data_IF_148291274363
#
_entry.id   IF_148291274363
#
_cell.length_a   1.000
_cell.length_b   1.000
_cell.length_c   1.000
_cell.angle_alpha   90.00
_cell.angle_beta   90.00
_cell.angle_gamma   90.00
#
_symmetry.space_group_name_H-M   'P 1'
#
loop_
_entity.id
_entity.type
_entity.pdbx_description
1 polymer ?
#
# COMPACT_ATOMS: atom_id res chain seq x y z
N UNK A 1 -27.89 -59.63 12.68
CA UNK A 1 -28.44 -58.90 11.40
C UNK A 1 -29.67 -59.08 11.68
N UNK A 2 -30.74 -58.14 11.43
CA UNK A 2 -31.92 -58.06 12.01
C UNK A 2 -33.25 -58.95 11.29
N UNK A 3 -33.67 -59.69 12.16
CA UNK A 3 -34.77 -60.53 11.85
C UNK A 3 -35.40 -60.11 10.44
N UNK A 4 -35.76 -60.73 9.05
CA UNK A 4 -36.69 -60.73 8.27
C UNK A 4 -37.89 -59.76 8.37
N UNK A 5 -38.87 -60.21 9.75
CA UNK A 5 -40.16 -59.87 10.20
C UNK A 5 -39.76 -58.43 11.09
N UNK A 6 -38.46 -58.22 11.61
CA UNK A 6 -38.35 -56.82 11.76
C UNK A 6 -37.98 -55.70 11.01
N UNK A 7 -37.57 -56.26 9.80
CA UNK A 7 -37.28 -55.17 8.46
C UNK A 7 -38.45 -55.22 7.92
N UNK A 8 -39.56 -55.99 7.89
CA UNK A 8 -41.30 -55.77 7.28
C UNK A 8 -41.75 -55.18 8.42
N UNK A 9 -41.98 -54.98 9.77
CA UNK A 9 -42.68 -54.41 10.35
C UNK A 9 -41.95 -52.67 10.55
N UNK A 10 -41.06 -52.81 10.38
CA UNK A 10 -40.45 -51.21 9.75
C UNK A 10 -40.94 -50.34 8.72
N UNK A 11 -40.79 -51.52 7.63
CA UNK A 11 -41.28 -51.06 6.20
C UNK A 11 -43.07 -50.98 6.05
N UNK A 12 -43.72 -51.75 7.23
CA UNK A 12 -45.30 -51.35 7.00
C UNK A 12 -45.64 -50.32 7.83
N UNK A 13 -45.22 -49.95 9.01
CA UNK A 13 -44.79 -48.53 10.11
C UNK A 13 -44.51 -47.38 9.38
N UNK A 14 -43.90 -47.36 8.13
CA UNK A 14 -42.90 -46.45 7.38
C UNK A 14 -43.94 -45.48 6.70
N UNK A 15 -43.67 -43.97 7.58
CA UNK A 15 -44.82 -43.53 7.29
C UNK A 15 -44.49 -42.43 6.20
N UNK A 16 -44.68 -42.36 4.44
CA UNK A 16 -44.43 -41.48 3.25
C UNK A 16 -44.75 -39.96 3.76
N UNK A 17 -46.00 -40.00 4.09
CA UNK A 17 -45.93 -38.43 4.34
C UNK A 17 -44.85 -37.16 5.49
N UNK A 18 -44.62 -38.67 6.56
CA UNK A 18 -43.66 -37.50 7.26
C UNK A 18 -42.29 -36.92 6.40
N UNK A 19 -41.68 -38.21 5.42
CA UNK A 19 -40.53 -38.25 4.90
C UNK A 19 -41.12 -37.05 3.84
N UNK A 20 -41.57 -36.70 3.18
CA UNK A 20 -42.30 -35.91 2.22
C UNK A 20 -42.17 -34.94 3.01
N UNK A 21 -42.49 -34.65 4.15
CA UNK A 21 -42.92 -33.54 4.78
C UNK A 21 -41.69 -32.92 5.37
N UNK A 22 -41.14 -33.54 5.80
CA UNK A 22 -39.14 -33.03 6.03
C UNK A 22 -38.30 -32.65 4.79
N UNK A 23 -38.85 -33.41 3.92
CA UNK A 23 -37.94 -32.88 2.41
C UNK A 23 -38.53 -31.73 1.62
N UNK A 24 -39.88 -31.28 2.04
CA UNK A 24 -40.30 -30.26 1.51
C UNK A 24 -39.95 -28.98 2.69
N UNK A 25 -39.66 -28.98 4.13
CA UNK A 25 -39.09 -28.40 5.40
C UNK A 25 -37.99 -28.24 4.55
N UNK A 26 -36.87 -29.11 4.41
CA UNK A 26 -35.47 -29.61 3.73
C UNK A 26 -35.12 -28.07 2.77
N UNK A 27 -36.39 -28.06 1.62
CA UNK A 27 -36.39 -27.79 0.52
C UNK A 27 -36.50 -26.17 0.85
N UNK A 28 -37.71 -26.16 1.96
CA UNK A 28 -38.09 -24.48 2.12
C UNK A 28 -36.93 -23.58 3.03
N UNK A 29 -36.48 -24.15 3.75
CA UNK A 29 -35.16 -23.96 4.63
C UNK A 29 -33.65 -23.90 3.75
N UNK A 30 -33.84 -24.53 2.48
CA UNK A 30 -32.48 -24.14 1.49
C UNK A 30 -32.68 -23.06 0.78
N UNK A 31 -33.85 -22.87 -0.05
CA UNK A 31 -34.97 -21.64 -0.62
C UNK A 31 -34.76 -20.31 0.45
N UNK A 32 -34.56 -20.35 1.70
CA UNK A 32 -34.80 -19.34 2.54
C UNK A 32 -33.16 -19.25 2.89
N UNK A 33 -32.38 -20.02 3.27
CA UNK A 33 -30.90 -19.86 3.01
C UNK A 33 -30.24 -19.34 1.78
N UNK A 34 -30.74 -19.76 0.76
CA UNK A 34 -30.19 -19.18 -0.81
C UNK A 34 -30.78 -17.51 -0.74
N UNK A 35 -32.42 -17.12 -0.61
CA UNK A 35 -33.07 -15.68 -0.42
C UNK A 35 -31.79 -14.75 0.71
N UNK A 36 -31.52 -15.09 1.76
CA UNK A 36 -31.01 -14.65 2.66
C UNK A 36 -29.55 -14.01 2.45
N UNK A 37 -28.64 -15.31 1.39
CA UNK A 37 -28.01 -15.51 0.96
C UNK A 37 -27.20 -14.19 -0.20
N UNK A 38 -28.44 -14.50 -1.02
CA UNK A 38 -28.69 -13.16 -2.25
C UNK A 38 -28.87 -11.79 -1.48
N UNK A 39 -29.87 -11.99 -0.67
CA UNK A 39 -30.18 -10.31 -0.33
C UNK A 39 -29.30 -9.72 0.57
N UNK A 40 -28.34 -10.11 1.24
CA UNK A 40 -26.59 -10.46 1.71
C UNK A 40 -25.82 -9.57 0.76
N UNK A 41 -25.44 -10.63 -0.65
CA UNK A 41 -24.70 -9.91 -1.35
C UNK A 41 -25.20 -9.20 -2.03
N UNK A 42 -26.53 -8.92 -2.23
CA UNK A 42 -27.10 -7.43 -3.35
C UNK A 42 -26.55 -6.23 -2.10
N UNK A 43 -26.92 -6.53 -0.81
CA UNK A 43 -26.66 -5.45 0.15
C UNK A 43 -25.10 -5.18 0.57
N UNK A 44 -24.27 -5.50 0.22
CA UNK A 44 -23.34 -5.75 0.31
C UNK A 44 -22.62 -5.32 -1.18
N UNK A 45 -23.15 -5.17 -2.21
CA UNK A 45 -23.04 -4.81 -3.62
C UNK A 45 -23.24 -3.64 -3.83
N UNK A 46 -24.77 -3.24 -3.20
CA UNK A 46 -25.40 -1.30 -3.14
C UNK A 46 -23.80 -1.11 -2.20
N UNK A 47 -23.60 -1.57 -1.51
CA UNK A 47 -22.62 -0.50 -0.33
C UNK A 47 -20.64 -0.27 -0.66
N UNK A 48 -20.67 -1.68 -1.34
CA UNK A 48 -19.18 -1.28 -2.18
C UNK A 48 -19.53 0.02 -3.39
N UNK A 49 -20.94 -0.11 -4.18
CA UNK A 49 -21.05 0.58 -5.20
C UNK A 49 -21.14 2.10 -4.54
N UNK A 50 -21.54 2.34 -3.92
CA UNK A 50 -21.93 3.91 -3.14
C UNK A 50 -20.35 4.10 -2.23
N UNK A 51 -19.95 3.41 -1.95
CA UNK A 51 -18.19 3.47 -1.51
C UNK A 51 -17.06 3.85 -2.50
N UNK A 52 -17.32 3.02 -4.29
CA UNK A 52 -16.52 3.36 -4.94
C UNK A 52 -16.70 4.56 -5.88
N UNK A 53 -18.63 5.33 -5.70
CA UNK A 53 -18.57 6.66 -6.41
C UNK A 53 -18.15 7.70 -5.42
N UNK A 54 -18.22 7.59 -3.98
CA UNK A 54 -18.03 8.45 -2.83
C UNK A 54 -15.93 8.71 -3.69
N UNK A 55 -15.25 7.46 -3.59
CA UNK A 55 -13.73 6.93 -3.99
C UNK A 55 -13.93 8.19 -5.04
N UNK A 56 -14.87 8.16 -6.11
CA UNK A 56 -14.59 8.97 -7.45
C UNK A 56 -15.09 10.15 -7.25
N UNK A 57 -15.59 10.77 -6.23
CA UNK A 57 -16.30 12.12 -5.73
C UNK A 57 -14.79 12.42 -5.24
N UNK A 58 -14.09 11.77 -4.17
CA UNK A 58 -12.88 12.40 -3.72
C UNK A 58 -11.85 12.09 -4.36
N UNK A 59 -11.64 11.69 -5.67
CA UNK A 59 -10.54 11.62 -6.60
C UNK A 59 -10.91 13.26 -7.64
N UNK A 60 -11.99 13.38 -7.75
CA UNK A 60 -12.31 14.46 -8.66
C UNK A 60 -12.07 15.64 -7.64
N UNK A 61 -11.96 15.65 -6.60
CA UNK A 61 -12.13 16.90 -5.30
C UNK A 61 -10.80 17.05 -5.25
N UNK A 62 -10.24 15.79 -4.96
CA UNK A 62 -8.26 16.27 -4.83
C UNK A 62 -7.59 16.30 -6.19
N UNK A 63 -8.57 16.22 -7.55
CA UNK A 63 -7.66 16.44 -8.64
C UNK A 63 -7.69 18.34 -9.00
N UNK A 64 -9.39 18.84 -8.42
CA UNK A 64 -9.77 20.09 -8.31
C UNK A 64 -8.46 21.13 -7.71
N UNK A 65 -8.39 20.51 -6.33
CA UNK A 65 -7.40 21.35 -4.95
C UNK A 65 -5.75 21.11 -5.65
N UNK A 66 -5.33 20.09 -6.43
CA UNK A 66 -3.76 20.42 -7.06
C UNK A 66 -4.02 21.15 -8.10
N UNK A 67 -5.25 21.37 -9.06
CA UNK A 67 -5.26 22.42 -9.94
C UNK A 67 -5.43 23.75 -9.72
N UNK A 68 -6.22 23.97 -8.26
CA UNK A 68 -5.90 25.49 -7.40
C UNK A 68 -4.49 25.63 -7.05
N UNK A 69 -4.28 24.27 -6.15
CA UNK A 69 -2.59 24.66 -5.61
C UNK A 69 -1.54 25.39 -7.14
N UNK A 70 -1.44 24.08 -8.03
CA UNK A 70 -0.97 24.66 -9.60
C UNK A 70 -0.94 25.95 -9.94
N UNK A 71 -2.18 26.10 -10.22
CA UNK A 71 -2.53 28.02 -10.32
C UNK A 71 -1.52 29.22 -8.80
N UNK A 72 -1.55 28.94 -7.74
CA UNK A 72 -1.68 29.53 -7.20
C UNK A 72 0.23 29.71 -6.64
N UNK A 73 1.06 28.67 -7.41
CA UNK A 73 2.53 28.42 -7.70
C UNK A 73 2.69 29.41 -8.48
N UNK A 74 2.24 29.11 -9.75
CA UNK A 74 2.36 29.85 -11.17
C UNK A 74 1.85 31.66 -10.42
N UNK A 75 0.95 31.89 -10.03
CA UNK A 75 0.61 32.67 -9.36
C UNK A 75 1.61 34.16 -8.83
N UNK A 76 2.52 33.04 -7.73
CA UNK A 76 4.13 33.01 -6.62
C UNK A 76 4.96 33.76 -7.89
N UNK A 77 4.87 32.66 -8.31
CA UNK A 77 6.10 33.17 -9.43
C UNK A 77 5.86 34.08 -9.83
N UNK A 78 4.70 34.88 -10.75
CA UNK A 78 4.64 35.62 -10.92
C UNK A 78 4.91 37.30 -10.29
N UNK A 79 4.49 36.90 -9.12
CA UNK A 79 4.64 38.18 -7.95
C UNK A 79 6.37 37.95 -7.53
N UNK A 80 6.88 36.88 -7.46
CA UNK A 80 8.19 37.15 -7.42
C UNK A 80 8.36 37.86 -8.62
N UNK A 81 8.82 37.73 -9.98
CA UNK A 81 9.12 37.99 -11.18
C UNK A 81 8.65 39.62 -10.96
N UNK A 82 7.43 40.23 -10.85
CA UNK A 82 6.76 41.51 -10.63
C UNK A 82 7.88 42.43 -9.48
N UNK A 83 7.78 41.72 -8.01
CA UNK A 83 8.90 42.31 -7.49
C UNK A 83 10.44 42.33 -7.67
N UNK A 84 11.11 41.63 -8.08
CA UNK A 84 12.33 41.52 -8.50
C UNK A 84 12.49 42.79 -9.78
N UNK A 85 11.11 42.53 -10.60
CA UNK A 85 11.33 44.00 -11.90
C UNK A 85 10.93 45.33 -11.41
N UNK A 86 10.36 45.31 -10.01
CA UNK A 86 10.01 46.85 -9.30
C UNK A 86 11.73 47.11 -8.45
N UNK A 87 12.23 46.37 -7.85
CA UNK A 87 13.67 46.28 -7.64
C UNK A 87 14.49 46.81 -8.16
N UNK A 88 14.39 46.13 -8.91
CA UNK A 88 15.56 46.38 -10.73
C UNK A 88 15.56 47.91 -10.92
N UNK A 89 14.35 48.21 -11.43
CA UNK A 89 13.77 49.58 -11.58
C UNK A 89 13.74 50.79 -10.59
N UNK A 90 13.96 50.60 -9.07
CA UNK A 90 13.98 51.52 -8.66
C UNK A 90 12.69 51.67 -7.99
N UNK A 91 11.71 51.50 -7.90
CA UNK A 91 10.12 51.64 -7.92
C UNK A 91 9.84 51.82 -6.63
N UNK A 92 9.44 52.71 -5.90
CA UNK A 92 8.84 53.34 -4.74
C UNK A 92 7.70 51.92 -3.99
N UNK A 93 6.74 51.22 -5.16
CA UNK A 93 6.24 50.50 -4.92
C UNK A 93 6.75 48.92 -4.46
N UNK A 94 7.95 48.65 -3.97
CA UNK A 94 8.64 47.28 -3.53
C UNK A 94 8.15 47.55 -2.63
N UNK A 95 7.71 47.60 -1.43
CA UNK A 95 6.48 47.12 -0.10
C UNK A 95 4.94 46.72 -0.41
N UNK A 96 4.98 47.40 -1.62
CA UNK A 96 3.29 46.42 -2.15
C UNK A 96 3.80 45.14 -2.82
N UNK A 97 5.03 45.31 -3.80
CA UNK A 97 5.01 44.01 -4.15
C UNK A 97 5.11 43.03 -3.75
N UNK A 98 6.65 43.63 -2.33
CA UNK A 98 6.59 42.03 -1.21
C UNK A 98 5.39 41.88 -0.82
N UNK A 99 4.70 42.62 -0.02
CA UNK A 99 3.54 42.27 0.60
C UNK A 99 2.61 41.01 -0.58
N UNK A 100 2.44 41.47 -1.68
CA UNK A 100 1.31 40.54 -2.76
C UNK A 100 2.50 39.45 -3.05
N UNK A 101 3.62 39.01 -2.87
CA UNK A 101 4.38 37.75 -2.51
C UNK A 101 4.08 37.14 -1.00
N UNK A 102 3.60 37.60 0.12
CA UNK A 102 3.35 36.98 1.35
C UNK A 102 1.88 36.51 1.06
N UNK A 103 1.64 37.47 0.77
CA UNK A 103 -0.21 37.23 0.40
C UNK A 103 -0.31 35.77 -0.67
N UNK A 104 0.25 35.97 -1.16
CA UNK A 104 0.49 34.45 -2.57
C UNK A 104 1.45 33.62 -2.19
N UNK A 105 2.24 34.00 -1.09
CA UNK A 105 2.72 32.49 -0.21
C UNK A 105 1.94 31.93 0.88
N UNK A 106 0.82 32.57 1.68
CA UNK A 106 0.17 32.27 2.26
C UNK A 106 -0.84 31.56 1.45
N UNK A 107 -1.81 32.10 0.45
CA UNK A 107 -2.75 31.39 -0.27
C UNK A 107 -1.92 29.71 -0.73
N UNK A 108 -0.78 30.02 -1.23
CA UNK A 108 -0.07 28.51 -1.76
C UNK A 108 -0.29 27.68 -0.47
N UNK A 109 0.21 28.32 1.02
CA UNK A 109 0.49 27.41 1.66
C UNK A 109 -1.26 26.89 2.31
N UNK A 110 -1.85 27.64 2.56
CA UNK A 110 -3.42 27.24 2.62
C UNK A 110 -3.96 26.37 1.47
N UNK A 111 -3.34 26.17 0.11
CA UNK A 111 -4.13 25.37 -0.55
C UNK A 111 -3.19 23.57 -0.42
N UNK A 112 -1.78 24.05 -0.07
CA UNK A 112 -1.62 22.78 0.02
C UNK A 112 -1.80 21.88 1.09
N UNK A 113 -2.12 22.78 2.18
CA UNK A 113 -2.51 22.09 3.94
C UNK A 113 -4.20 21.67 2.77
N UNK A 114 -4.91 21.99 2.08
CA UNK A 114 -6.37 22.03 1.68
C UNK A 114 -5.97 20.36 0.47
N UNK A 115 -5.08 20.50 -0.23
CA UNK A 115 -4.57 19.63 -1.37
C UNK A 115 -3.90 17.95 -0.34
N UNK A 116 -3.59 18.24 0.72
CA UNK A 116 -2.55 17.25 1.22
C UNK A 116 -4.09 16.30 1.91
N UNK A 117 -5.32 17.31 2.82
CA UNK A 117 -6.75 16.82 3.17
C UNK A 117 -7.33 15.88 2.22
N UNK A 118 -6.81 16.53 1.47
CA UNK A 118 -8.51 15.99 0.38
C UNK A 118 -7.29 14.89 -0.13
N UNK A 119 -6.03 15.01 -0.35
CA UNK A 119 -5.56 13.51 -0.31
C UNK A 119 -5.34 12.13 0.68
N UNK A 120 -5.28 12.38 1.64
CA UNK A 120 -5.27 11.80 2.77
C UNK A 120 -6.98 11.25 2.86
N UNK A 121 -8.11 12.37 2.64
CA UNK A 121 -9.67 11.53 2.41
C UNK A 121 -9.81 10.50 1.45
N UNK A 122 -8.81 10.76 0.53
CA UNK A 122 -9.24 9.55 -0.67
C UNK A 122 -8.41 8.31 -0.09
N UNK A 123 -7.47 8.48 0.23
CA UNK A 123 -6.52 7.03 0.44
C UNK A 123 -7.13 6.70 1.95
N UNK A 124 -7.63 7.38 2.82
CA UNK A 124 -8.35 6.10 3.89
C UNK A 124 -10.16 6.15 2.79
N UNK A 125 -10.42 6.64 1.86
CA UNK A 125 -11.77 5.97 1.65
C UNK A 125 -11.35 4.50 0.82
N UNK A 126 -10.19 4.94 0.57
CA UNK A 126 -9.74 3.40 -0.23
C UNK A 126 -9.49 2.46 0.38
N UNK A 127 -8.61 3.01 1.77
CA UNK A 127 -9.00 1.71 2.51
C UNK A 127 -9.91 0.89 3.36
N UNK A 128 -11.32 2.52 3.73
CA UNK A 128 -12.62 1.84 3.85
C UNK A 128 -12.93 0.79 2.98
N UNK A 129 -12.58 0.96 1.74
CA UNK A 129 -12.84 0.47 0.78
C UNK A 129 -12.35 -1.44 0.61
N UNK A 130 -11.22 -0.85 0.73
CA UNK A 130 -10.38 -2.54 0.62
C UNK A 130 -10.73 -3.29 1.84
N UNK A 131 -10.83 -2.98 3.16
CA UNK A 131 -11.40 -3.25 4.62
C UNK A 131 -12.66 -4.16 3.76
N UNK A 132 -13.45 -3.34 3.53
CA UNK A 132 -15.02 -4.64 3.05
C UNK A 132 -14.81 -5.15 1.96
N UNK A 133 -14.24 -5.35 1.27
CA UNK A 133 -13.66 -6.10 0.07
C UNK A 133 -13.36 -7.43 0.70
N UNK A 134 -12.65 -7.14 1.51
CA UNK A 134 -11.58 -8.63 2.11
C UNK A 134 -12.41 -9.31 3.13
N UNK A 135 -13.34 -8.93 3.69
CA UNK A 135 -14.39 -9.68 4.82
C UNK A 135 -15.20 -10.14 4.07
N UNK A 136 -15.24 -10.78 2.60
CA UNK A 136 -16.00 -12.05 2.25
C UNK A 136 -15.08 -12.95 1.18
N UNK A 137 -13.78 -12.40 1.31
CA UNK A 137 -12.89 -13.40 0.21
C UNK A 137 -11.97 -14.71 1.42
N UNK A 138 -12.50 -15.89 1.51
CA UNK A 138 -11.16 -16.91 1.31
C UNK A 138 -10.10 -16.78 0.66
N UNK A 139 -9.22 -15.80 0.83
CA UNK A 139 -8.22 -15.84 -0.43
C UNK A 139 -6.96 -15.02 0.84
N UNK A 140 -5.83 -15.93 0.54
CA UNK A 140 -4.45 -15.89 0.50
C UNK A 140 -3.85 -14.40 1.22
N UNK A 141 -3.19 -14.91 2.76
CA UNK A 141 -3.00 -13.81 3.72
C UNK A 141 -2.23 -13.13 2.60
N UNK A 142 -2.28 -11.88 3.93
CA UNK A 142 -1.50 -10.25 3.27
C UNK A 142 -2.56 -9.44 3.29
N UNK A 143 -2.06 -8.24 3.13
CA UNK A 143 -2.89 -7.10 2.42
C UNK A 143 -2.91 -6.98 1.15
N UNK A 144 -3.90 -6.93 0.47
CA UNK A 144 -4.48 -6.69 -0.95
C UNK A 144 -4.65 -5.36 -0.96
N UNK A 145 -3.66 -4.76 -2.14
CA UNK A 145 -4.11 -3.57 -3.13
C UNK A 145 -4.16 -3.44 -4.50
N UNK A 146 -4.45 -2.35 -5.29
CA UNK A 146 -4.20 -2.21 -6.27
C UNK A 146 -2.43 -1.60 -6.49
N UNK A 147 -1.92 -1.81 -7.69
CA UNK A 147 -0.90 -0.75 -8.21
C UNK A 147 -0.58 0.33 -8.10
N UNK A 148 -1.90 1.27 -8.03
CA UNK A 148 -1.96 2.62 -7.81
C UNK A 148 -1.89 2.77 -6.32
N UNK A 149 -2.23 2.13 -5.79
CA UNK A 149 -2.11 1.91 -4.16
C UNK A 149 -1.21 2.07 -3.49
N UNK A 150 0.21 1.35 -4.41
CA UNK A 150 1.27 0.35 -3.54
C UNK A 150 1.73 1.85 -2.56
N UNK A 151 1.98 2.87 -3.57
CA UNK A 151 2.91 4.38 -2.41
C UNK A 151 2.25 4.60 -1.00
N UNK A 152 0.68 4.73 -1.59
CA UNK A 152 -0.03 4.51 0.02
C UNK A 152 0.09 3.91 1.09
N UNK A 153 0.28 2.18 0.11
CA UNK A 153 0.27 1.51 1.55
C UNK A 153 2.00 0.95 1.99
N UNK A 154 2.71 1.26 1.50
CA UNK A 154 4.35 0.80 1.51
C UNK A 154 5.36 2.10 1.93
N UNK A 155 4.79 3.35 0.95
CA UNK A 155 5.49 4.59 1.94
C UNK A 155 4.71 5.59 2.97
N UNK A 156 3.86 5.20 3.03
CA UNK A 156 2.77 6.48 3.46
C UNK A 156 2.54 5.55 4.93
N UNK A 157 2.36 4.13 4.82
CA UNK A 157 1.26 3.22 5.73
C UNK A 157 0.04 3.74 6.28
N UNK A 158 -0.96 3.98 5.17
CA UNK A 158 -2.17 4.24 4.86
C UNK A 158 -3.11 3.64 6.18
N UNK A 159 -3.53 3.82 7.00
CA UNK A 159 -3.94 2.92 8.11
C UNK A 159 -2.98 2.21 9.29
N UNK A 160 -2.17 2.52 9.33
CA UNK A 160 -0.56 1.75 10.19
C UNK A 160 -0.54 0.45 9.83
N UNK A 161 -0.77 -0.10 8.69
CA UNK A 161 -1.05 -1.76 9.07
C UNK A 161 0.39 -2.31 8.87
N UNK A 162 1.01 -2.10 7.90
CA UNK A 162 2.56 -2.27 7.96
C UNK A 162 3.75 -1.91 9.73
N UNK A 163 3.34 -1.01 10.33
CA UNK A 163 4.18 -0.21 11.27
C UNK A 163 3.39 -1.49 12.59
N UNK A 164 1.85 -1.91 12.53
CA UNK A 164 1.44 -2.61 13.12
C UNK A 164 1.00 -3.88 13.65
N UNK A 165 2.06 -4.64 12.10
CA UNK A 165 2.09 -5.59 12.25
C UNK A 165 3.61 -5.90 12.44
N UNK A 166 4.51 -5.16 11.99
CA UNK A 166 5.57 -5.11 12.79
C UNK A 166 7.28 -5.78 12.15
N UNK A 167 6.26 -6.79 10.95
CA UNK A 167 7.28 -7.87 10.03
C UNK A 167 7.38 -6.83 8.57
N UNK A 168 8.58 -6.47 7.45
CA UNK A 168 9.21 -6.19 6.75
C UNK A 168 7.57 -6.39 5.92
N UNK A 169 7.78 -5.39 4.58
CA UNK A 169 6.52 -5.64 3.57
C UNK A 169 7.07 -6.42 2.70
N UNK A 170 7.04 -7.94 1.80
CA UNK A 170 6.80 -8.50 0.62
C UNK A 170 5.88 -8.76 -0.13
N UNK A 171 6.11 -7.54 -1.27
CA UNK A 171 5.32 -7.05 -2.32
C UNK A 171 5.36 -8.33 -3.17
N UNK A 172 3.72 -8.72 -3.26
CA UNK A 172 3.37 -9.93 -4.06
C UNK A 172 3.12 -9.45 -5.72
N UNK A 173 3.81 -9.55 -6.78
CA UNK A 173 3.12 -8.99 -7.89
C UNK A 173 4.05 -9.49 -9.46
N UNK A 174 3.15 -10.60 -9.45
CA UNK A 174 3.46 -11.40 -10.79
C UNK A 174 3.80 -10.55 -12.10
N UNK A 175 2.98 -9.42 -12.20
CA UNK A 175 2.82 -8.59 -13.73
C UNK A 175 4.16 -7.91 -13.43
N UNK A 176 5.11 -7.67 -12.42
CA UNK A 176 6.22 -7.22 -12.26
C UNK A 176 6.15 -5.47 -12.22
N UNK A 177 5.00 -5.01 -12.53
CA UNK A 177 4.53 -3.30 -12.55
C UNK A 177 4.95 -2.58 -11.17
N UNK A 178 4.93 -3.64 -9.79
CA UNK A 178 5.62 -3.38 -8.39
C UNK A 178 7.21 -2.91 -8.62
N UNK A 179 7.61 -3.73 -9.27
CA UNK A 179 9.35 -4.04 -9.59
C UNK A 179 9.44 -2.92 -10.15
N UNK A 180 8.50 -2.21 -11.34
CA UNK A 180 8.65 -1.11 -12.20
C UNK A 180 8.11 0.31 -11.30
N UNK A 181 7.36 0.27 -10.76
CA UNK A 181 7.04 1.34 -9.82
C UNK A 181 8.21 2.21 -8.99
N UNK A 182 8.51 0.93 -8.14
CA UNK A 182 9.35 1.00 -7.49
C UNK A 182 10.85 1.31 -7.65
N UNK A 183 11.31 1.25 -8.87
CA UNK A 183 12.86 1.73 -9.78
C UNK A 183 12.49 3.27 -10.24
N UNK A 184 11.36 3.66 -10.16
CA UNK A 184 10.98 4.82 -10.49
C UNK A 184 10.72 6.15 -9.35
N UNK A 185 10.23 5.30 -8.16
CA UNK A 185 10.19 5.94 -6.64
C UNK A 185 11.97 6.30 -6.41
N UNK A 186 12.03 7.32 -5.56
CA UNK A 186 13.15 7.57 -4.75
C UNK A 186 13.34 6.42 -4.13
N UNK A 187 14.09 5.07 -4.37
CA UNK A 187 14.38 4.25 -3.58
C UNK A 187 15.81 3.98 -3.89
N UNK A 188 16.73 2.93 -2.83
CA UNK A 188 17.97 2.57 -2.66
C UNK A 188 17.57 0.95 -3.26
N UNK A 189 17.46 0.18 -4.63
CA UNK A 189 17.21 -0.66 -5.54
C UNK A 189 18.06 -1.64 -5.32
N UNK A 190 18.25 -2.53 -5.08
CA UNK A 190 18.81 -3.73 -4.89
C UNK A 190 18.22 -5.06 -5.63
N UNK A 191 18.29 -5.27 -6.72
CA UNK A 191 18.49 -6.37 -7.90
C UNK A 191 19.40 -7.42 -7.08
N UNK A 192 18.50 -8.21 -6.54
CA UNK A 192 19.58 -9.53 -5.80
C UNK A 192 19.90 -10.83 -6.64
N UNK A 193 19.32 -10.54 -7.97
CA UNK A 193 19.79 -11.56 -8.81
C UNK A 193 21.01 -11.39 -9.57
N UNK A 194 21.23 -9.80 -9.59
CA UNK A 194 22.50 -9.44 -9.68
C UNK A 194 23.76 -9.99 -8.50
N UNK A 195 24.88 -10.47 -8.90
CA UNK A 195 25.33 -10.64 -7.87
C UNK A 195 26.71 -9.74 -7.45
N UNK A 196 26.38 -8.92 -8.50
CA UNK A 196 27.63 -7.27 -7.92
C UNK A 196 26.73 -6.96 -6.86
N UNK A 197 25.62 -6.55 -6.90
CA UNK A 197 24.60 -6.04 -5.99
C UNK A 197 24.48 -6.28 -4.89
N UNK A 198 25.18 -8.04 -4.76
CA UNK A 198 24.58 -8.72 -3.72
C UNK A 198 26.15 -8.63 -3.22
N UNK A 199 27.05 -8.29 -3.38
CA UNK A 199 28.52 -7.84 -2.78
C UNK A 199 28.63 -7.02 -1.19
N UNK A 200 29.09 -7.70 -0.69
CA UNK A 200 28.90 -6.99 0.95
C UNK A 200 29.13 -5.63 1.34
N UNK A 201 30.18 -5.00 0.37
CA UNK A 201 30.02 -3.74 0.16
C UNK A 201 29.29 -3.09 -0.42
N UNK A 202 28.40 -3.43 -1.40
CA UNK A 202 27.51 -2.77 -2.49
C UNK A 202 26.23 -2.69 -1.31
N UNK A 203 26.16 -3.27 -0.71
CA UNK A 203 25.10 -3.94 -0.04
C UNK A 203 25.10 -2.89 1.03
N UNK A 204 26.42 -3.16 2.12
CA UNK A 204 26.36 -1.94 3.44
C UNK A 204 26.14 -0.72 2.50
N UNK A 205 27.12 -0.09 1.81
CA UNK A 205 26.63 1.11 1.24
C UNK A 205 25.27 1.73 0.43
N UNK A 206 24.07 0.65 -0.30
CA UNK A 206 23.00 0.37 -0.13
C UNK A 206 22.38 1.00 1.06
N UNK A 207 22.51 0.03 2.50
CA UNK A 207 21.92 0.64 3.39
C UNK A 207 22.09 1.48 4.26
N UNK A 208 23.78 2.20 4.02
CA UNK A 208 24.17 3.55 4.63
C UNK A 208 23.48 4.32 4.16
N UNK A 209 23.11 4.40 2.66
CA UNK A 209 23.08 5.39 1.79
C UNK A 209 21.29 6.02 2.04
N UNK A 210 20.77 4.68 2.38
CA UNK A 210 18.95 4.47 2.54
C UNK A 210 18.48 4.84 4.19
N UNK A 211 19.51 4.76 5.19
CA UNK A 211 19.14 4.95 5.91
C UNK A 211 19.54 6.66 6.42
N UNK A 212 20.69 7.05 5.70
CA UNK A 212 21.26 8.46 5.89
C UNK A 212 20.03 9.04 5.18
N UNK A 213 20.02 8.95 4.16
CA UNK A 213 18.51 10.26 3.30
C UNK A 213 17.14 9.51 3.76
N UNK A 214 16.93 8.08 4.62
CA UNK A 214 15.45 8.32 4.95
C UNK A 214 15.17 7.79 3.69
N UNK A 215 15.77 6.87 2.88
CA UNK A 215 15.09 6.82 1.51
C UNK A 215 14.60 5.07 1.46
N UNK A 216 13.70 4.40 1.34
CA UNK A 216 13.27 3.10 0.90
C UNK A 216 14.42 2.51 0.69
N UNK A 217 14.85 1.02 0.81
CA UNK A 217 15.36 -0.16 0.54
C UNK A 217 14.63 -0.65 0.14
N UNK A 218 14.60 -1.04 -1.33
CA UNK A 218 14.32 -2.03 -2.07
C UNK A 218 14.71 -3.64 -2.71
N UNK A 219 14.86 -4.88 -1.99
CA UNK A 219 15.30 -5.76 -2.49
C UNK A 219 14.38 -6.83 -3.35
N UNK A 220 14.52 -6.86 -4.77
CA UNK A 220 14.22 -7.47 -5.96
C UNK A 220 14.58 -8.89 -5.85
N UNK A 221 13.18 -9.75 -5.56
CA UNK A 221 13.33 -11.14 -5.21
C UNK A 221 13.22 -11.69 -6.54
N UNK A 222 12.74 -11.10 -7.92
CA UNK A 222 12.39 -11.38 -9.11
C UNK A 222 11.59 -13.17 -9.06
N UNK A 223 11.85 -13.54 -9.51
CA UNK A 223 11.36 -14.88 -9.65
C UNK A 223 11.77 -15.73 -9.11
N UNK A 224 12.55 -15.89 -7.99
CA UNK A 224 13.61 -16.60 -7.34
C UNK A 224 13.51 -16.50 -5.82
N UNK A 225 13.30 -17.23 -5.08
CA UNK A 225 13.52 -16.96 -3.26
C UNK A 225 14.93 -17.09 -3.20
N UNK A 226 15.71 -15.70 -3.02
CA UNK A 226 16.51 -15.54 -2.47
C UNK A 226 16.93 -14.79 -1.49
N UNK A 227 15.45 -14.87 -0.48
CA UNK A 227 15.32 -14.38 0.82
C UNK A 227 16.23 -14.35 2.00
N UNK A 228 16.46 -15.82 1.66
CA UNK A 228 17.38 -16.63 3.08
C UNK A 228 18.93 -16.02 2.79
N UNK A 229 19.38 -15.69 1.68
CA UNK A 229 21.09 -15.42 1.21
C UNK A 229 20.65 -13.51 1.78
N UNK A 230 19.77 -13.15 1.08
CA UNK A 230 19.47 -11.52 1.61
C UNK A 230 19.51 -11.58 3.09
N UNK A 231 18.79 -12.42 3.53
CA UNK A 231 18.47 -12.25 5.09
C UNK A 231 19.75 -12.55 6.05
N UNK A 232 20.95 -13.70 5.46
CA UNK A 232 22.12 -13.77 5.91
C UNK A 232 22.68 -12.69 6.01
N UNK A 233 23.13 -11.70 4.87
CA UNK A 233 23.42 -10.38 4.56
C UNK A 233 23.37 -9.09 5.50
N UNK A 234 21.62 -9.43 5.68
CA UNK A 234 21.18 -8.21 6.69
C UNK A 234 21.85 -8.35 7.79
N UNK A 235 21.18 -9.74 8.52
CA UNK A 235 21.47 -10.29 9.73
C UNK A 235 23.46 -9.61 10.29
N UNK A 236 23.80 -10.12 9.25
CA UNK A 236 25.28 -9.50 9.60
C UNK A 236 25.96 -8.27 9.58
N UNK A 237 24.71 -7.42 9.13
CA UNK A 237 25.31 -6.23 9.28
C UNK A 237 23.96 -5.56 9.92
N UNK A 238 23.26 -6.03 10.93
CA UNK A 238 22.06 -5.37 11.80
C UNK A 238 22.36 -5.16 13.22
N UNK A 239 24.04 -5.07 13.11
CA UNK A 239 24.30 -4.84 14.99
C UNK A 239 24.57 -3.55 15.14
N UNK A 240 24.07 -2.16 14.96
CA UNK A 240 24.18 -0.89 14.89
C UNK A 240 24.47 -0.13 13.74
N UNK A 241 23.58 0.22 12.68
CA UNK A 241 24.48 0.91 11.60
C UNK A 241 25.57 1.40 11.96
N UNK A 242 25.88 2.70 12.33
CA UNK A 242 27.31 3.04 12.67
C UNK A 242 28.65 1.82 12.77
N UNK A 243 28.33 0.85 13.32
CA UNK A 243 29.68 -0.18 13.29
C UNK A 243 29.67 -0.32 11.57
N UNK A 244 28.65 -0.31 10.58
CA UNK A 244 29.22 -0.33 9.12
C UNK A 244 29.92 0.85 8.91
N UNK A 245 30.16 1.94 9.41
CA UNK A 245 30.81 3.56 8.89
C UNK A 245 32.06 2.85 8.71
N UNK A 246 33.02 3.12 8.22
CA UNK A 246 34.56 2.97 7.85
C UNK A 246 34.96 4.22 7.67
N UNK A 247 36.33 4.77 7.75
CA UNK A 247 37.48 5.85 7.53
C UNK A 247 36.93 5.73 6.19
N UNK A 248 36.99 5.21 5.31
CA UNK A 248 37.23 5.28 3.85
C UNK A 248 35.98 5.35 3.26
N UNK A 249 35.00 5.61 3.51
CA UNK A 249 33.53 6.28 2.88
C UNK A 249 33.70 7.42 2.63
N UNK A 250 33.98 8.38 3.42
CA UNK A 250 33.98 9.91 2.83
C UNK A 250 33.88 10.43 3.94
N UNK A 251 33.37 11.87 3.81
CA UNK A 251 32.82 13.14 5.01
C UNK A 251 31.25 12.54 4.75
N UNK A 252 30.66 12.45 3.77
CA UNK A 252 29.39 12.28 3.65
C UNK A 252 28.52 11.13 4.44
N UNK A 253 29.34 10.18 4.65
CA UNK A 253 29.50 8.82 5.59
C UNK A 253 29.64 9.34 7.22
N UNK A 254 29.66 10.02 7.56
CA UNK A 254 30.48 11.06 8.78
C UNK A 254 29.02 10.50 9.58
N UNK A 255 29.62 10.29 10.99
CA UNK A 255 28.00 9.78 12.06
C UNK A 255 26.84 10.79 12.15
N UNK A 256 27.03 12.47 11.96
CA UNK A 256 26.57 13.47 12.23
C UNK A 256 25.70 13.53 11.37
N UNK A 257 25.73 13.07 9.72
CA UNK A 257 25.10 13.04 8.75
C UNK A 257 23.50 12.35 8.96
N UNK A 258 23.66 11.19 10.12
CA UNK A 258 22.35 10.29 10.09
C UNK A 258 21.87 10.86 11.14
N UNK A 259 20.84 12.09 10.43
CA UNK A 259 19.52 12.69 11.36
C UNK A 259 18.53 11.14 11.72
N UNK A 260 18.25 11.48 12.79
CA UNK A 260 17.02 10.60 13.50
C UNK A 260 15.93 10.73 12.87
N UNK A 261 15.21 11.93 12.47
CA UNK A 261 14.30 12.05 11.72
C UNK A 261 13.90 11.02 10.17
N UNK A 262 15.20 11.51 9.69
CA UNK A 262 15.54 10.32 8.70
C UNK A 262 15.48 8.98 8.49
N UNK A 263 16.22 8.86 9.69
CA UNK A 263 15.95 7.29 9.86
C UNK A 263 14.84 6.85 10.56
N UNK A 264 13.68 7.41 10.74
CA UNK A 264 12.15 7.39 11.12
C UNK A 264 11.77 6.96 9.70
N UNK A 265 11.62 7.39 8.62
CA UNK A 265 11.85 7.37 7.43
C UNK A 265 11.91 6.28 6.53
N UNK A 266 13.01 5.91 7.07
CA UNK A 266 13.82 4.59 6.31
C UNK A 266 12.60 3.90 6.33
N UNK A 267 12.69 2.49 5.11
CA UNK A 267 11.07 1.48 5.21
C UNK A 267 12.35 0.10 4.49
N UNK A 268 12.69 -0.70 4.83
CA UNK A 268 13.01 -1.55 4.10
C UNK A 268 11.84 -2.61 3.73
N UNK A 269 11.53 -3.02 1.80
CA UNK A 269 10.81 -3.89 1.07
C UNK A 269 11.55 -4.70 0.36
N UNK A 270 10.70 -6.06 0.22
CA UNK A 270 11.02 -7.19 -0.53
C UNK A 270 9.72 -6.75 -1.58
N UNK A 271 10.53 -7.10 -3.01
CA UNK A 271 9.44 -7.18 -4.21
C UNK A 271 9.84 -8.60 -4.78
N UNK A 272 8.65 -9.32 -5.06
CA UNK A 272 9.14 -10.62 -5.77
C UNK A 272 7.45 -11.01 -6.84
N UNK A 273 7.54 -11.45 -7.67
CA UNK A 273 7.44 -11.64 -9.24
C UNK A 273 6.68 -13.48 -8.75
N UNK A 274 6.61 -13.97 -7.57
CA UNK A 274 6.38 -15.03 -7.51
C UNK A 274 5.04 -15.23 -6.63
N UNK A 275 4.02 -15.56 -7.25
CA UNK A 275 2.34 -16.06 -6.52
C UNK A 275 2.24 -15.95 -5.31
N UNK A 276 3.14 -17.28 -5.27
CA UNK A 276 3.03 -18.03 -3.96
C UNK A 276 4.73 -18.25 -3.50
N UNK A 277 4.78 -17.54 -2.19
CA UNK A 277 6.50 -17.29 -2.08
C UNK A 277 6.37 -18.54 -1.14
N UNK A 278 7.06 -19.22 -0.41
CA UNK A 278 7.48 -19.98 0.49
C UNK A 278 6.56 -19.62 2.13
N UNK A 279 6.42 -20.29 2.35
CA UNK A 279 5.48 -19.92 3.89
C UNK A 279 6.52 -19.47 5.01
N UNK A 280 7.73 -20.22 4.81
CA UNK A 280 8.54 -19.59 5.97
C UNK A 280 9.02 -18.04 5.88
N UNK A 281 8.90 -17.62 4.64
CA UNK A 281 9.09 -16.12 4.28
C UNK A 281 7.66 -15.68 4.21
N UNK A 282 6.91 -15.83 4.12
CA UNK A 282 5.06 -15.45 4.50
C UNK A 282 5.10 -14.96 6.12
N UNK A 283 5.33 -15.67 6.56
CA UNK A 283 5.74 -15.77 8.28
C UNK A 283 6.90 -14.56 8.71
N UNK A 284 7.91 -14.27 8.16
CA UNK A 284 9.21 -13.18 8.42
C UNK A 284 8.64 -12.33 8.05
N UNK A 285 7.86 -11.86 7.04
CA UNK A 285 7.59 -10.93 6.04
C UNK A 285 6.24 -11.02 6.22
N UNK A 286 5.77 -9.64 5.98
CA UNK A 286 4.09 -9.01 5.80
C UNK A 286 3.83 -9.48 4.06
N UNK A 287 2.54 -10.25 3.80
CA UNK A 287 2.76 -10.48 2.37
C UNK A 287 1.93 -8.84 2.27
N UNK A 288 1.93 -8.31 1.24
CA UNK A 288 1.31 -7.17 0.31
C UNK A 288 0.89 -7.54 -1.48
N UNK A 289 -0.21 -8.56 -1.37
CA UNK A 289 -0.52 -8.62 -2.85
C UNK A 289 -1.17 -7.50 -3.46
N UNK A 290 -0.18 -7.43 -5.05
CA UNK A 290 -1.02 -6.73 -5.81
C UNK A 290 -1.50 -6.94 -6.85
N UNK A 291 -3.49 -6.62 -6.45
CA UNK A 291 -4.31 -6.98 -7.29
C UNK A 291 -4.04 -6.36 -8.71
N UNK A 292 -4.32 -7.06 -9.56
CA UNK A 292 -4.69 -6.59 -10.91
C UNK A 292 -5.90 -5.99 -11.06
N UNK A 293 -6.77 -5.02 -11.68
CA UNK A 293 -7.46 -4.94 -11.96
C UNK A 293 -8.53 -6.11 -12.82
N UNK A 294 -9.04 -6.50 -12.22
CA UNK A 294 -10.04 -7.64 -12.99
C UNK A 294 -10.19 -7.43 -14.34
N UNK A 295 -9.48 -8.01 -15.15
CA UNK A 295 -10.71 -7.99 -16.54
C UNK A 295 -11.81 -8.53 -16.62
N UNK A 296 -12.72 -7.87 -16.40
CA UNK A 296 -13.83 -8.03 -16.71
C UNK A 296 -14.03 -9.16 -17.64
N UNK A 297 -14.68 -10.24 -17.28
CA UNK A 297 -14.73 -11.64 -18.34
C UNK A 297 -16.55 -11.96 -17.66
#
# INVERSE_FOLDING_TARGET
>A
VASLDTVASVLRSWDLSLTEAMLQNMEAEQQRRAQETQRHKEAEAKRCGSMTLRIQQLAREQQQCHKELQQAYCELSRRIAEHDQCEWRCMDKTKLTLQAIKDAEAQVDRLRQEAQKAEEALAMARLELREQTQEGEEEAPGLKCQITELHDVLMKDVGGRVRADGRWPLVIDPSGQAATFLRYQDTNYVDTVNPEHLKPERLRLALLGALRYGKPLVFDLREVDLFPAVQRQLEAVQERYLSLLRPTDGPEYSPTQFQEQRLEHFRLFFVTKVQWPPAEQQQVLLPVRVQLPGTGL
#
